data_IF_946954610751
#
_entry.id   IF_946954610751
#
_cell.length_a   1.000
_cell.length_b   1.000
_cell.length_c   1.000
_cell.angle_alpha   90.00
_cell.angle_beta   90.00
_cell.angle_gamma   90.00
#
_symmetry.space_group_name_H-M   'P 1'
#
loop_
_entity.id
_entity.type
_entity.pdbx_description
1 polymer ?
#
# COMPACT_ATOMS: atom_id res chain seq x y z
N UNK A 1 13.55 11.73 50.20
CA UNK A 1 14.31 11.31 49.63
C UNK A 1 14.33 11.08 48.27
N UNK A 2 14.17 12.17 47.45
CA UNK A 2 14.22 11.80 45.64
C UNK A 2 15.17 11.04 45.40
N UNK A 3 15.49 9.30 44.89
CA UNK A 3 15.86 9.20 44.41
C UNK A 3 16.71 9.28 43.19
N UNK A 4 18.15 9.64 42.67
CA UNK A 4 18.36 10.35 42.16
C UNK A 4 19.38 9.77 41.23
N UNK A 5 18.92 8.40 40.93
CA UNK A 5 19.17 7.38 39.89
C UNK A 5 17.56 6.79 39.16
N UNK A 6 15.98 7.57 39.08
CA UNK A 6 15.61 7.44 38.15
C UNK A 6 15.91 8.30 36.90
N UNK A 7 16.92 7.58 36.49
CA UNK A 7 16.62 7.62 34.81
C UNK A 7 15.40 8.07 34.28
N UNK A 8 14.98 9.74 33.69
CA UNK A 8 13.86 9.84 32.93
C UNK A 8 13.81 8.76 32.26
N UNK A 9 13.20 7.65 32.00
CA UNK A 9 13.10 6.83 30.84
C UNK A 9 11.97 7.67 30.36
N UNK A 10 12.30 8.15 28.72
CA UNK A 10 11.65 8.89 28.34
C UNK A 10 10.55 7.70 27.28
N UNK A 11 9.16 7.78 28.97
CA UNK A 11 8.24 7.12 28.35
C UNK A 11 7.65 7.39 26.71
N UNK A 12 7.38 6.17 25.97
CA UNK A 12 7.15 6.44 24.59
C UNK A 12 6.18 7.28 24.61
N UNK A 13 5.89 8.00 23.62
CA UNK A 13 4.38 8.75 23.84
C UNK A 13 3.23 7.76 23.12
N UNK A 14 2.23 7.36 23.68
CA UNK A 14 1.45 6.61 23.73
C UNK A 14 0.82 6.58 22.10
N UNK A 15 0.40 7.64 21.69
CA UNK A 15 0.31 7.80 20.14
C UNK A 15 1.55 7.39 18.85
N UNK A 16 2.66 7.72 19.58
CA UNK A 16 3.33 7.12 18.23
C UNK A 16 3.52 5.86 18.63
N UNK A 17 3.29 5.20 19.55
CA UNK A 17 3.12 3.78 19.87
C UNK A 17 1.84 3.33 18.66
N UNK A 18 0.27 3.84 19.10
CA UNK A 18 -0.55 3.59 18.37
C UNK A 18 0.08 3.86 17.03
N UNK A 19 0.43 4.43 16.07
CA UNK A 19 0.57 4.84 15.26
C UNK A 19 1.67 3.76 14.43
N UNK A 20 2.77 3.37 14.73
CA UNK A 20 3.60 1.88 15.19
C UNK A 20 2.81 0.81 14.70
N UNK A 21 1.75 0.64 15.60
CA UNK A 21 1.14 -0.94 15.54
C UNK A 21 -0.03 -0.86 14.22
N UNK A 22 -0.40 0.42 13.89
CA UNK A 22 -1.05 0.97 12.73
C UNK A 22 -0.77 0.27 11.50
N UNK A 23 0.69 1.02 11.83
CA UNK A 23 1.29 0.77 10.28
C UNK A 23 1.69 -0.64 10.31
N UNK A 24 2.05 -1.21 11.27
CA UNK A 24 2.70 -2.67 11.47
C UNK A 24 1.54 -3.92 11.04
N UNK A 25 0.31 -3.33 11.57
CA UNK A 25 -0.97 -3.87 10.73
C UNK A 25 -1.22 -3.81 9.50
N UNK A 26 -1.33 -2.76 8.82
CA UNK A 26 -1.38 -2.30 7.51
C UNK A 26 -0.44 -2.73 6.35
N UNK A 27 0.84 -2.59 7.24
CA UNK A 27 2.21 -3.00 6.33
C UNK A 27 2.12 -4.54 6.42
N UNK A 28 2.01 -5.20 7.51
CA UNK A 28 1.69 -6.44 8.13
C UNK A 28 0.69 -6.92 6.73
N UNK A 29 -0.56 -7.09 7.19
CA UNK A 29 -1.32 -7.21 5.94
C UNK A 29 -1.31 -7.15 4.34
N UNK A 30 -0.21 -5.72 4.11
CA UNK A 30 0.23 -5.25 2.53
C UNK A 30 1.25 -6.61 2.35
N UNK A 31 2.13 -7.08 2.89
CA UNK A 31 3.25 -8.07 3.05
C UNK A 31 1.82 -9.56 2.91
N UNK A 32 1.42 -9.57 3.43
CA UNK A 32 0.70 -10.79 3.99
C UNK A 32 -0.50 -10.75 2.31
N UNK A 33 -1.24 -10.27 1.62
CA UNK A 33 -1.73 -9.84 0.45
C UNK A 33 -0.82 -10.38 -0.64
N UNK A 34 0.04 -9.64 -0.74
CA UNK A 34 1.64 -9.80 -1.91
C UNK A 34 1.87 -11.00 -1.63
N UNK A 35 2.63 -11.82 -0.66
CA UNK A 35 2.80 -13.49 -0.59
C UNK A 35 1.48 -14.19 -0.87
N UNK A 36 0.29 -13.81 -0.88
CA UNK A 36 -0.79 -14.50 -1.22
C UNK A 36 -0.80 -14.48 -2.51
N UNK A 37 -0.45 -13.02 -2.96
CA UNK A 37 -0.65 -13.08 -4.38
C UNK A 37 0.72 -14.17 -5.48
N UNK A 38 1.51 -14.03 -4.78
CA UNK A 38 2.80 -14.86 -5.35
C UNK A 38 2.22 -16.24 -5.37
N UNK A 39 1.79 -16.44 -4.57
CA UNK A 39 1.66 -18.27 -4.22
C UNK A 39 1.25 -18.11 -5.28
N UNK A 40 -0.33 -17.87 -5.20
CA UNK A 40 -1.51 -17.90 -6.52
C UNK A 40 -1.20 -17.74 -7.58
N UNK A 41 -0.46 -16.53 -8.04
CA UNK A 41 0.21 -16.55 -9.37
C UNK A 41 1.20 -17.98 -10.02
N UNK A 42 1.75 -18.81 -8.97
CA UNK A 42 2.54 -19.78 -9.36
C UNK A 42 1.19 -20.90 -9.70
N UNK A 43 0.06 -21.13 -8.84
CA UNK A 43 -0.80 -21.91 -9.33
C UNK A 43 -2.43 -21.83 -9.79
N UNK A 44 -2.26 -20.79 -10.58
CA UNK A 44 -3.45 -20.04 -11.73
C UNK A 44 -2.65 -20.14 -13.11
N UNK A 45 -3.14 -20.31 -13.49
CA UNK A 45 -2.84 -20.44 -14.93
C UNK A 45 -2.82 -18.91 -15.74
N UNK A 46 -2.54 -18.22 -15.86
CA UNK A 46 -2.86 -16.62 -16.80
C UNK A 46 -4.02 -17.34 -17.42
N UNK A 47 -4.08 -17.88 -18.62
CA UNK A 47 -4.48 -17.99 -19.79
C UNK A 47 -6.14 -18.60 -19.36
N UNK A 48 -6.64 -19.02 -18.21
CA UNK A 48 -7.90 -19.35 -18.07
C UNK A 48 -8.51 -18.29 -17.01
N UNK A 49 -7.33 -17.25 -16.65
CA UNK A 49 -7.76 -16.30 -15.98
C UNK A 49 -8.39 -15.30 -16.38
N UNK A 50 -7.32 -15.08 -17.71
CA UNK A 50 -7.61 -14.28 -18.82
C UNK A 50 -9.11 -14.38 -19.74
N UNK A 51 -9.52 -15.55 -19.88
CA UNK A 51 -10.95 -16.44 -20.60
C UNK A 51 -11.99 -15.87 -19.46
N UNK A 52 -12.17 -16.28 -18.82
CA UNK A 52 -13.24 -16.15 -17.64
C UNK A 52 -13.36 -15.14 -17.38
N UNK A 53 -12.30 -13.84 -17.41
CA UNK A 53 -12.00 -12.60 -17.37
C UNK A 53 -13.34 -11.83 -18.95
N UNK A 54 -12.71 -12.37 -20.03
CA UNK A 54 -13.63 -12.18 -21.04
C UNK A 54 -14.89 -12.78 -21.04
N UNK A 55 -15.07 -13.66 -20.67
CA UNK A 55 -16.70 -14.28 -20.30
C UNK A 55 -17.32 -13.17 -19.59
N UNK A 56 -16.98 -13.32 -18.53
CA UNK A 56 -17.62 -12.20 -17.61
C UNK A 56 -17.92 -10.56 -17.88
N UNK A 57 -16.85 -9.81 -18.94
CA UNK A 57 -17.20 -8.58 -19.31
C UNK A 57 -18.26 -8.94 -20.52
N UNK A 58 -17.99 -9.58 -21.63
CA UNK A 58 -19.27 -10.05 -23.07
C UNK A 58 -20.25 -9.42 -22.23
N UNK A 59 -20.90 -10.52 -21.05
CA UNK A 59 -21.77 -10.87 -20.14
C UNK A 59 -22.12 -9.66 -19.88
N UNK A 60 -21.42 -8.63 -19.38
CA UNK A 60 -21.20 -7.12 -18.83
C UNK A 60 -22.10 -5.95 -20.24
N UNK A 61 -21.35 -6.17 -21.13
CA UNK A 61 -21.34 -5.48 -22.39
C UNK A 61 -22.88 -5.24 -23.15
N UNK A 62 -23.19 -7.17 -22.87
CA UNK A 62 -24.65 -7.62 -23.45
C UNK A 62 -25.56 -6.91 -22.48
N UNK A 63 -25.36 -6.20 -21.42
CA UNK A 63 -26.45 -5.42 -20.25
C UNK A 63 -26.37 -4.14 -20.18
N UNK A 64 -26.66 -3.79 -21.81
CA UNK A 64 -27.37 -2.19 -22.04
C UNK A 64 -26.50 -1.24 -21.12
N UNK A 65 -24.90 -1.15 -20.51
CA UNK A 65 -24.87 -0.02 -19.59
C UNK A 65 -24.77 1.26 -20.39
N UNK A 66 -26.11 1.81 -19.89
CA UNK A 66 -26.54 3.20 -20.83
C UNK A 66 -26.02 4.67 -20.34
N UNK A 67 -24.77 4.57 -19.21
CA UNK A 67 -24.14 5.73 -19.08
C UNK A 67 -22.36 6.37 -19.65
N UNK A 68 -22.60 7.14 -19.78
CA UNK A 68 -20.96 7.73 -20.43
C UNK A 68 -19.41 7.62 -18.81
N UNK A 69 -20.02 7.62 -17.92
CA UNK A 69 -19.60 7.94 -16.46
C UNK A 69 -19.62 6.14 -16.37
N UNK A 70 -20.32 5.23 -16.69
CA UNK A 70 -20.03 3.69 -16.15
C UNK A 70 -19.59 3.14 -17.04
N UNK A 71 -19.56 3.51 -18.45
CA UNK A 71 -18.29 3.17 -19.39
C UNK A 71 -16.98 3.23 -19.72
N UNK A 72 -17.15 4.09 -19.33
CA UNK A 72 -15.54 5.08 -19.04
C UNK A 72 -14.91 4.39 -17.86
N UNK A 73 -15.64 3.97 -16.75
CA UNK A 73 -15.47 3.14 -15.57
C UNK A 73 -14.94 1.96 -15.93
N UNK A 74 -15.89 1.10 -17.02
CA UNK A 74 -15.92 -0.16 -17.34
C UNK A 74 -14.50 -0.62 -18.06
N UNK A 75 -14.11 0.05 -19.21
CA UNK A 75 -12.90 0.07 -19.61
C UNK A 75 -11.63 0.20 -18.71
N UNK A 76 -11.98 1.69 -18.24
CA UNK A 76 -10.82 1.25 -16.86
C UNK A 76 -10.46 0.34 -16.28
N UNK A 77 -11.29 -0.20 -15.94
CA UNK A 77 -11.44 -1.44 -15.19
C UNK A 77 -10.31 -2.97 -15.51
N UNK A 78 -11.28 -2.92 -17.10
CA UNK A 78 -10.52 -3.47 -18.25
C UNK A 78 -9.13 -3.42 -18.31
N UNK A 79 -8.88 -1.97 -18.43
CA UNK A 79 -7.54 -2.02 -18.81
C UNK A 79 -6.57 -2.33 -17.08
N UNK A 80 -7.55 -2.05 -16.08
CA UNK A 80 -6.38 -2.35 -14.69
C UNK A 80 -6.28 -3.78 -14.86
N UNK A 81 -7.27 -4.33 -15.07
CA UNK A 81 -7.11 -6.01 -14.85
C UNK A 81 -6.09 -6.69 -15.75
N UNK A 82 -6.40 -6.67 -16.76
CA UNK A 82 -5.32 -6.63 -17.86
C UNK A 82 -3.90 -6.53 -17.39
N UNK A 83 -3.44 -5.17 -17.49
CA UNK A 83 -2.07 -4.47 -16.76
C UNK A 83 -1.89 -5.35 -15.37
N UNK A 84 -2.65 -5.46 -14.32
CA UNK A 84 -2.37 -6.24 -13.40
C UNK A 84 -1.92 -7.57 -13.44
N UNK A 85 -2.69 -8.03 -14.68
CA UNK A 85 -2.32 -9.90 -14.47
C UNK A 85 -1.15 -9.63 -15.28
N UNK A 86 -0.58 -8.81 -16.20
CA UNK A 86 0.76 -8.72 -16.97
C UNK A 86 1.64 -8.17 -15.93
N UNK A 87 1.43 -7.80 -15.07
CA UNK A 87 2.87 -7.23 -14.64
C UNK A 87 2.67 -8.23 -13.23
N UNK A 88 1.75 -8.78 -13.08
CA UNK A 88 1.29 -9.32 -11.26
C UNK A 88 2.52 -9.09 -10.17
N UNK A 89 3.60 -10.15 -11.00
CA UNK A 89 4.65 -10.69 -9.94
C UNK A 89 5.25 -9.48 -9.84
N UNK A 90 6.16 -8.56 -10.93
CA UNK A 90 6.49 -7.71 -10.57
C UNK A 90 6.10 -6.36 -9.67
N UNK A 91 4.68 -6.08 -9.95
CA UNK A 91 3.49 -5.13 -8.84
C UNK A 91 3.90 -5.74 -7.64
N UNK A 92 3.46 -7.40 -7.10
CA UNK A 92 4.15 -8.03 -5.67
C UNK A 92 5.06 -8.20 -5.25
N UNK A 93 6.22 -8.00 -6.31
CA UNK A 93 7.47 -8.40 -5.77
C UNK A 93 7.83 -6.79 -5.41
N UNK A 94 8.18 -5.64 -5.63
CA UNK A 94 8.18 -4.36 -5.72
C UNK A 94 6.99 -3.91 -4.47
N UNK A 95 5.68 -4.39 -4.61
CA UNK A 95 5.34 -3.96 -3.26
C UNK A 95 5.66 -4.74 -2.10
N UNK A 96 6.32 -5.87 -2.08
CA UNK A 96 6.56 -6.61 -0.80
C UNK A 96 8.18 -5.91 -0.26
N UNK A 97 9.16 -5.46 -1.35
CA UNK A 97 10.02 -4.87 -0.70
C UNK A 97 10.04 -3.69 0.07
N UNK A 98 9.30 -2.82 -0.75
CA UNK A 98 8.82 -1.57 -0.23
C UNK A 98 8.03 -1.78 1.43
N UNK A 99 7.04 -2.74 1.11
CA UNK A 99 6.42 -2.74 2.45
C UNK A 99 7.10 -3.18 3.77
N UNK A 100 8.24 -4.13 3.22
CA UNK A 100 9.59 -4.27 4.14
C UNK A 100 10.18 -3.38 4.50
N UNK A 101 10.67 -2.57 4.02
CA UNK A 101 11.13 -1.35 4.13
C UNK A 101 10.34 -0.54 4.91
N UNK A 102 9.03 0.10 4.73
CA UNK A 102 8.02 0.05 5.66
C UNK A 102 8.19 -0.19 7.10
N UNK A 103 7.84 -1.47 7.00
CA UNK A 103 7.85 -2.09 8.40
C UNK A 103 9.25 -1.93 8.65
N UNK A 104 10.27 -2.05 8.48
CA UNK A 104 11.73 -1.58 9.03
C UNK A 104 11.68 -0.17 9.49
N UNK A 105 11.42 0.41 8.95
CA UNK A 105 10.98 2.21 8.76
C UNK A 105 10.02 2.41 10.08
N UNK A 106 9.11 1.52 9.84
CA UNK A 106 8.14 1.25 11.53
C UNK A 106 8.31 0.81 13.00
N UNK A 107 9.34 -0.04 12.86
CA UNK A 107 10.53 -0.92 13.86
C UNK A 107 11.69 0.19 14.52
N UNK A 108 11.80 0.83 13.30
CA UNK A 108 12.69 2.06 13.75
C UNK A 108 12.41 3.34 14.71
N UNK A 109 11.09 3.45 14.17
CA UNK A 109 10.24 4.31 14.85
C UNK A 109 9.91 4.05 15.78
N UNK A 110 9.47 2.79 16.28
CA UNK A 110 9.00 2.18 17.48
C UNK A 110 10.27 1.99 18.31
N UNK A 111 11.26 2.28 18.01
CA UNK A 111 12.86 2.08 18.89
C UNK A 111 13.40 3.78 19.24
N UNK A 112 12.07 4.53 18.56
CA UNK A 112 12.28 6.19 18.72
C UNK A 112 13.69 6.68 18.07
N UNK A 113 13.81 5.95 16.78
CA UNK A 113 15.31 6.80 16.00
C UNK A 113 14.32 7.33 15.04
N UNK A 114 14.96 8.39 15.04
CA UNK A 114 14.55 9.17 13.37
C UNK A 114 14.49 8.71 12.38
N UNK A 115 16.31 8.15 11.81
CA UNK A 115 16.26 7.64 10.84
C UNK A 115 14.78 6.63 10.16
N UNK A 116 14.23 5.91 10.85
CA UNK A 116 13.03 4.88 10.61
C UNK A 116 11.90 5.77 9.54
N UNK A 117 11.91 7.15 10.16
CA UNK A 117 10.44 7.98 10.03
C UNK A 117 11.11 8.27 7.91
N UNK A 118 12.51 8.81 7.63
CA UNK A 118 12.91 8.66 6.26
C UNK A 118 12.78 7.20 5.49
N UNK A 119 12.97 6.30 6.35
CA UNK A 119 12.24 4.98 5.30
C UNK A 119 11.20 4.94 5.08
N UNK A 120 10.15 4.98 6.14
CA UNK A 120 8.65 5.51 5.94
C UNK A 120 8.18 5.97 4.79
N UNK A 121 8.64 7.23 5.01
CA UNK A 121 8.02 7.82 3.98
C UNK A 121 8.61 7.65 2.39
N UNK A 122 9.96 7.13 2.35
CA UNK A 122 10.27 7.29 1.39
C UNK A 122 9.48 6.04 0.91
N UNK A 123 9.26 4.71 1.42
CA UNK A 123 9.06 3.67 1.14
C UNK A 123 7.49 3.99 0.31
N UNK A 124 6.83 5.11 1.63
CA UNK A 124 5.23 5.14 1.35
C UNK A 124 5.21 6.25 -0.25
N UNK A 125 6.03 6.99 -0.36
CA UNK A 125 6.36 7.90 -1.62
C UNK A 125 6.36 7.28 -2.99
N UNK A 126 7.12 5.94 -2.86
CA UNK A 126 7.75 5.06 -3.66
C UNK A 126 6.33 4.40 -4.04
N UNK A 127 5.39 3.46 -3.47
CA UNK A 127 4.60 2.47 -3.08
C UNK A 127 3.26 3.40 -3.77
N UNK A 128 3.25 4.75 -4.40
CA UNK A 128 2.33 5.60 -4.55
C UNK A 128 2.77 5.35 -6.02
N UNK A 129 3.87 5.48 -6.54
CA UNK A 129 4.67 5.31 -7.60
C UNK A 129 4.32 3.59 -8.71
N UNK A 130 4.10 2.57 -7.98
CA UNK A 130 4.05 1.52 -8.23
C UNK A 130 2.81 1.24 -9.57
N UNK A 131 1.90 1.60 -9.10
CA UNK A 131 0.67 1.47 -9.53
C UNK A 131 0.25 2.23 -10.58
N UNK A 132 0.50 3.36 -10.45
CA UNK A 132 0.93 4.17 -12.28
C UNK A 132 1.75 3.92 -13.05
N UNK A 133 2.88 3.39 -12.81
CA UNK A 133 4.42 3.11 -13.94
C UNK A 133 3.89 1.87 -14.26
N UNK A 134 2.83 0.70 -13.69
CA UNK A 134 3.26 -0.69 -14.26
C UNK A 134 1.68 -0.77 -15.06
N UNK A 135 0.60 -0.15 -14.58
CA UNK A 135 -0.76 -0.33 -15.12
C UNK A 135 -0.67 0.77 -16.07
N UNK A 136 -0.51 2.27 -15.99
CA UNK A 136 -0.77 3.76 -16.03
C UNK A 136 -1.80 4.40 -15.90
N UNK A 137 -2.13 5.21 -16.80
CA UNK A 137 -3.15 6.46 -16.34
C UNK A 137 -4.36 5.70 -16.17
N UNK A 138 -5.15 5.22 -15.80
CA UNK A 138 -6.80 5.33 -16.32
C UNK A 138 -7.48 5.72 -14.60
N UNK A 139 -8.91 6.01 -15.07
CA UNK A 139 -9.61 6.45 -14.27
C UNK A 139 -9.72 5.88 -12.72
N UNK A 140 -9.44 4.75 -12.90
CA UNK A 140 -9.46 3.86 -11.55
C UNK A 140 -8.32 3.96 -10.86
N UNK A 141 -7.02 4.04 -11.59
CA UNK A 141 -5.58 3.68 -11.20
C UNK A 141 -5.61 5.20 -10.63
N UNK A 142 -5.67 6.90 -11.22
CA UNK A 142 -5.61 7.79 -10.64
C UNK A 142 -6.79 7.74 -9.35
N UNK A 143 -7.74 7.48 -9.46
CA UNK A 143 -8.57 7.79 -7.95
C UNK A 143 -8.02 6.78 -6.80
N UNK A 144 -7.77 5.84 -7.09
CA UNK A 144 -6.88 4.77 -6.40
C UNK A 144 -5.57 5.33 -5.89
N UNK A 145 -5.05 6.02 -6.62
CA UNK A 145 -3.62 6.68 -6.12
C UNK A 145 -4.05 7.78 -5.60
N UNK A 146 -4.78 9.09 -5.29
CA UNK A 146 -5.55 9.70 -4.44
C UNK A 146 -5.50 9.23 -3.31
N UNK A 147 -6.64 8.30 -3.23
CA UNK A 147 -7.26 7.85 -2.35
C UNK A 147 -5.58 7.16 -1.20
N UNK A 148 -5.18 6.60 -2.06
CA UNK A 148 -4.03 6.42 -1.11
C UNK A 148 -2.66 7.30 -0.95
N UNK A 149 -3.07 8.69 -1.53
CA UNK A 149 -1.66 9.41 -1.34
C UNK A 149 -2.24 10.46 -0.28
N UNK A 150 -3.84 10.38 0.00
CA UNK A 150 -4.49 10.89 1.17
C UNK A 150 -4.01 9.94 2.52
N UNK A 151 -4.26 8.91 2.49
CA UNK A 151 -4.05 7.95 3.95
C UNK A 151 -2.08 7.78 4.15
N UNK A 152 -1.41 7.92 2.97
CA UNK A 152 0.33 8.08 2.97
C UNK A 152 0.83 9.53 3.90
N UNK A 153 -0.45 10.50 3.37
CA UNK A 153 0.26 12.05 3.77
C UNK A 153 -0.70 11.94 5.25
N UNK A 154 -1.53 11.72 5.60
CA UNK A 154 -1.72 11.59 6.85
C UNK A 154 -1.31 10.84 8.26
N UNK A 155 -0.29 9.77 7.56
CA UNK A 155 0.31 8.92 8.36
C UNK A 155 1.62 9.86 8.56
N UNK A 156 2.05 10.29 7.59
CA UNK A 156 3.53 11.18 6.99
C UNK A 156 3.37 12.50 8.26
N UNK A 157 2.14 12.61 8.06
CA UNK A 157 2.31 14.08 9.05
C UNK A 157 1.66 13.79 10.55
N UNK A 158 1.20 12.50 10.83
CA UNK A 158 0.65 12.29 12.27
C UNK A 158 2.56 11.60 12.50
N UNK A 159 3.60 10.71 12.07
CA UNK A 159 4.56 10.66 12.68
C UNK A 159 5.73 11.61 12.66
N UNK A 160 5.42 12.87 11.35
CA UNK A 160 6.23 14.13 11.59
C UNK A 160 6.26 14.92 13.08
N UNK A 161 4.43 15.40 12.88
CA UNK A 161 4.30 15.74 14.37
C UNK A 161 5.05 15.19 15.87
N UNK A 162 5.24 13.62 15.35
CA UNK A 162 5.92 12.97 16.96
C UNK A 162 6.93 12.96 16.48
N UNK A 163 7.69 13.43 15.46
CA UNK A 163 9.50 13.83 15.17
C UNK A 163 10.31 13.78 16.58
N UNK A 164 9.82 14.84 17.34
CA UNK A 164 10.43 15.65 18.29
C UNK A 164 11.13 14.73 19.97
N UNK A 165 10.39 13.45 19.56
CA UNK A 165 10.13 12.53 20.27
C UNK A 165 10.74 11.57 20.36
N UNK A 166 11.29 11.48 19.35
CA UNK A 166 12.03 10.26 18.32
C UNK A 166 13.95 11.17 18.28
N UNK A 167 14.94 10.26 18.57
CA UNK A 167 16.05 10.63 18.65
C UNK A 167 17.03 10.82 17.29
#
# INVERSE_FOLDING_TARGET
MENPFEEKQMKRPTFLTVLCILTFIGSGWGILSELFSLITAGMMNQSVQMEQYSQAMDQLADSGVSSSFLSGLLSSSQEVIQASMMYRTQIAVCGLILSVISLIGAVLMFRLKRIGFYFYTAAQVLMLGITPIFIGFSLITITSLIFSAIFALLFIILYAVNLKYMK
#
